data_IF_136251240357
#
_entry.id   IF_136251240357
#
_cell.length_a   1.000
_cell.length_b   1.000
_cell.length_c   1.000
_cell.angle_alpha   90.00
_cell.angle_beta   90.00
_cell.angle_gamma   90.00
#
_symmetry.space_group_name_H-M   'P 1'
#
loop_
_entity.id
_entity.type
_entity.pdbx_description
1 polymer ?
#
# COMPACT_ATOMS: atom_id res chain seq x y z
N UNK A 1 35.09 32.71 17.98
CA UNK A 1 34.14 32.26 17.19
C UNK A 1 33.12 30.73 17.08
N UNK A 2 33.73 29.75 18.07
CA UNK A 2 33.18 28.72 17.29
C UNK A 2 31.66 28.43 18.46
N UNK A 3 31.40 29.35 19.24
CA UNK A 3 30.42 29.20 20.23
C UNK A 3 29.13 29.45 19.80
N UNK A 4 29.05 30.33 18.07
CA UNK A 4 27.93 30.85 18.06
C UNK A 4 27.70 29.73 17.05
N UNK A 5 28.68 29.17 16.38
CA UNK A 5 27.94 27.69 15.66
C UNK A 5 27.06 26.85 16.55
N UNK A 6 28.28 26.36 17.18
CA UNK A 6 27.14 25.29 17.97
C UNK A 6 25.95 25.83 18.55
N UNK A 7 25.57 26.61 19.20
CA UNK A 7 24.38 27.58 19.63
C UNK A 7 23.52 27.44 18.31
N UNK A 8 23.77 27.46 17.06
CA UNK A 8 23.14 27.31 16.02
C UNK A 8 22.73 26.38 15.25
N UNK A 9 23.42 25.19 15.77
CA UNK A 9 23.38 23.50 15.49
C UNK A 9 22.48 22.73 16.74
N UNK A 10 22.95 23.69 17.90
CA UNK A 10 21.65 23.43 18.71
C UNK A 10 20.31 23.52 18.60
N UNK A 11 19.80 24.62 18.37
CA UNK A 11 18.66 25.64 17.82
C UNK A 11 18.19 25.06 16.54
N UNK A 12 18.86 24.10 15.34
CA UNK A 12 18.16 23.01 14.59
C UNK A 12 17.87 22.03 14.86
N UNK A 13 18.48 21.23 15.41
CA UNK A 13 18.42 20.24 16.37
C UNK A 13 16.82 19.87 17.48
N UNK A 14 16.53 21.61 17.82
CA UNK A 14 15.42 21.32 18.48
C UNK A 14 14.24 22.14 17.98
N UNK A 15 14.51 22.30 16.91
CA UNK A 15 13.39 23.10 15.76
C UNK A 15 13.07 21.54 15.20
N UNK A 16 13.56 20.57 15.14
CA UNK A 16 13.02 19.29 14.34
C UNK A 16 12.00 18.65 15.42
N UNK A 17 12.17 18.76 16.64
CA UNK A 17 11.14 17.74 17.79
C UNK A 17 9.56 18.59 17.73
N UNK A 18 9.61 20.00 17.35
CA UNK A 18 8.05 20.71 17.20
C UNK A 18 7.09 20.25 16.20
N UNK A 19 8.22 20.07 14.88
CA UNK A 19 7.37 19.43 13.59
C UNK A 19 7.21 18.18 13.29
N UNK A 20 7.57 17.30 14.54
CA UNK A 20 6.95 15.84 14.55
C UNK A 20 5.40 15.71 14.96
N UNK A 21 5.04 16.61 15.84
CA UNK A 21 3.57 16.87 16.47
C UNK A 21 2.39 17.10 15.81
N UNK A 22 2.88 18.03 14.54
CA UNK A 22 2.04 18.94 13.82
C UNK A 22 1.59 17.82 12.45
N UNK A 23 2.24 17.46 12.03
CA UNK A 23 2.35 16.92 10.77
C UNK A 23 1.68 15.44 10.73
N UNK A 24 1.25 14.94 12.33
CA UNK A 24 0.99 13.10 12.16
C UNK A 24 2.49 12.08 11.69
N UNK A 25 2.74 11.56 11.89
CA UNK A 25 3.56 10.81 12.21
C UNK A 25 4.70 10.36 11.12
N UNK A 26 4.63 11.62 10.53
CA UNK A 26 6.60 11.53 9.45
C UNK A 26 7.62 11.55 10.30
N UNK A 27 7.87 10.00 10.22
CA UNK A 27 9.23 10.09 10.91
C UNK A 27 10.35 10.43 10.21
N UNK A 28 11.33 10.89 10.28
CA UNK A 28 12.45 11.41 9.80
C UNK A 28 12.85 10.72 8.51
N UNK A 29 12.37 9.13 8.59
CA UNK A 29 12.42 8.80 7.34
C UNK A 29 11.95 7.71 6.94
N UNK A 30 10.68 8.12 6.46
CA UNK A 30 9.33 7.65 5.96
C UNK A 30 7.97 8.08 6.41
N UNK A 31 7.08 7.14 6.10
CA UNK A 31 5.36 7.04 6.35
C UNK A 31 4.79 5.68 6.94
N UNK A 32 4.59 5.93 7.93
CA UNK A 32 3.51 4.49 7.84
C UNK A 32 2.13 4.99 8.06
N UNK A 33 1.18 4.21 7.46
CA UNK A 33 -0.13 4.36 7.73
C UNK A 33 -0.82 2.57 8.23
N UNK A 34 -1.47 3.00 9.13
CA UNK A 34 -2.43 0.95 9.54
C UNK A 34 -3.57 1.90 9.03
N UNK A 35 -4.22 0.63 8.86
CA UNK A 35 -5.54 0.48 8.92
C UNK A 35 -6.68 -1.05 8.97
N UNK A 36 -7.50 -0.73 9.42
CA UNK A 36 -8.20 -1.56 9.84
C UNK A 36 -9.70 -1.77 9.04
N UNK A 37 -9.26 -2.56 8.27
CA UNK A 37 -10.38 -2.64 7.03
C UNK A 37 -11.27 -4.17 6.75
N UNK A 38 -12.97 -3.81 7.01
CA UNK A 38 -14.02 -4.36 7.49
C UNK A 38 -14.83 -4.52 5.50
N UNK A 39 -15.20 -6.02 5.72
CA UNK A 39 -15.91 -6.07 4.51
C UNK A 39 -16.37 -7.61 4.53
N UNK A 40 -16.81 -7.80 3.34
CA UNK A 40 -17.97 -9.02 3.85
C UNK A 40 -17.37 -10.39 3.67
N UNK A 41 -16.03 -10.47 4.09
CA UNK A 41 -14.78 -11.65 4.08
C UNK A 41 -14.45 -11.60 5.33
N UNK A 42 -15.08 -10.20 6.34
CA UNK A 42 -14.57 -10.36 7.59
C UNK A 42 -13.74 -8.93 7.88
N UNK A 43 -12.25 -8.84 8.83
CA UNK A 43 -11.74 -7.79 8.98
C UNK A 43 -10.14 -8.31 8.73
N UNK A 44 -9.75 -7.22 8.03
CA UNK A 44 -8.28 -7.17 7.67
C UNK A 44 -8.09 -6.26 8.11
N UNK A 45 -5.84 -6.00 8.39
CA UNK A 45 -5.33 -5.00 8.52
C UNK A 45 -4.07 -5.06 7.52
N UNK A 46 -4.54 -3.60 6.88
CA UNK A 46 -3.13 -3.28 6.35
C UNK A 46 -2.12 -1.94 6.44
N UNK A 47 -1.11 -2.34 6.32
CA UNK A 47 0.15 -1.39 6.58
C UNK A 47 0.49 -0.69 5.00
N UNK A 48 0.67 0.41 4.96
CA UNK A 48 1.09 1.33 3.95
C UNK A 48 2.23 1.95 4.36
N UNK A 49 3.74 1.37 3.64
CA UNK A 49 5.37 1.80 4.63
C UNK A 49 6.04 2.37 2.90
N UNK A 50 6.29 3.65 2.82
CA UNK A 50 7.33 4.83 2.19
C UNK A 50 8.21 4.86 2.82
N UNK A 51 9.49 3.91 3.06
CA UNK A 51 10.55 5.02 3.15
C UNK A 51 11.43 5.73 1.98
N UNK A 52 12.35 6.38 2.41
CA UNK A 52 13.21 7.72 1.75
C UNK A 52 13.84 6.68 0.44
N UNK A 53 13.53 7.31 -0.61
CA UNK A 53 14.47 6.51 -2.24
C UNK A 53 13.50 4.87 -2.34
N UNK A 54 12.65 5.06 -1.19
CA UNK A 54 11.86 3.65 -2.16
C UNK A 54 10.72 3.62 -2.18
N UNK A 55 10.01 2.42 -3.26
CA UNK A 55 9.06 2.59 -4.00
C UNK A 55 7.59 2.33 -2.44
N UNK A 56 6.59 2.96 -2.35
CA UNK A 56 5.56 2.47 -1.70
C UNK A 56 5.32 0.92 -1.77
N UNK A 57 5.31 0.41 -0.19
CA UNK A 57 4.81 -1.20 0.01
C UNK A 57 3.58 -0.85 0.76
N UNK A 58 2.98 -1.70 0.45
CA UNK A 58 1.76 -2.23 0.95
C UNK A 58 1.36 -3.59 1.37
N UNK A 59 1.23 -3.95 3.00
CA UNK A 59 1.44 -5.13 3.71
C UNK A 59 0.04 -5.27 3.41
N UNK A 60 -0.57 -7.04 4.04
CA UNK A 60 -1.43 -7.49 4.88
C UNK A 60 -1.30 -8.05 5.92
N UNK A 61 -2.22 -8.23 6.93
CA UNK A 61 -2.01 -9.11 8.25
C UNK A 61 -2.59 -10.05 8.31
N UNK A 62 -2.01 -11.55 8.32
CA UNK A 62 -2.34 -12.88 8.11
C UNK A 62 -1.55 -13.40 9.14
N UNK A 63 -2.46 -13.92 9.79
CA UNK A 63 -2.24 -15.02 10.96
C UNK A 63 -1.07 -14.48 12.20
N UNK A 64 -0.99 -12.74 12.26
CA UNK A 64 -0.14 -11.93 12.53
C UNK A 64 1.27 -11.51 12.01
N UNK A 65 1.39 -11.89 11.17
CA UNK A 65 2.85 -11.66 10.05
C UNK A 65 2.13 -11.08 9.12
N UNK A 66 3.24 -9.53 8.88
CA UNK A 66 2.50 -8.82 7.78
C UNK A 66 3.22 -9.22 6.30
N UNK A 67 2.47 -9.72 5.39
CA UNK A 67 2.98 -9.92 4.24
C UNK A 67 2.80 -8.77 2.82
N UNK A 68 3.81 -8.53 2.51
CA UNK A 68 4.13 -7.76 1.40
C UNK A 68 2.97 -7.93 0.34
N UNK A 69 1.99 -7.26 -0.24
CA UNK A 69 1.27 -7.36 -1.63
C UNK A 69 1.95 -6.93 -2.38
N UNK A 70 1.72 -7.10 -3.90
CA UNK A 70 2.00 -6.53 -4.92
C UNK A 70 3.42 -7.11 -5.52
N UNK A 71 3.83 -8.11 -4.68
CA UNK A 71 5.16 -8.64 -5.28
C UNK A 71 5.19 -8.95 -6.84
N UNK A 72 6.43 -8.90 -7.34
CA UNK A 72 6.33 -9.68 -8.67
C UNK A 72 7.31 -10.75 -8.67
N UNK A 73 6.24 -12.09 -8.63
CA UNK A 73 6.90 -13.34 -8.45
C UNK A 73 7.98 -14.17 -9.40
N UNK A 74 8.79 -14.13 -8.93
CA UNK A 74 10.34 -14.18 -9.62
C UNK A 74 9.95 -16.03 -10.13
N UNK A 75 9.14 -16.19 -9.69
CA UNK A 75 8.91 -18.06 -10.68
C UNK A 75 7.57 -17.95 -11.45
N UNK A 76 7.20 -17.19 -12.00
CA UNK A 76 5.44 -16.50 -12.11
C UNK A 76 5.88 -15.74 -13.17
N UNK A 77 5.74 -16.25 -14.81
CA UNK A 77 5.66 -15.39 -16.03
C UNK A 77 4.68 -14.31 -15.59
N UNK A 78 4.08 -14.01 -14.68
CA UNK A 78 3.03 -12.76 -14.42
C UNK A 78 3.64 -11.25 -14.68
N UNK A 79 2.56 -10.21 -15.53
CA UNK A 79 3.05 -9.00 -15.54
C UNK A 79 2.32 -8.28 -14.55
N UNK A 80 3.08 -7.42 -13.38
CA UNK A 80 2.48 -6.61 -12.33
C UNK A 80 2.36 -5.60 -13.09
N UNK A 81 1.97 -4.58 -12.91
CA UNK A 81 1.71 -3.21 -13.24
C UNK A 81 1.26 -2.40 -11.98
N UNK A 82 2.36 -1.96 -11.49
CA UNK A 82 2.12 -1.40 -9.68
C UNK A 82 2.18 0.14 -9.65
N UNK A 83 1.20 0.76 -9.54
CA UNK A 83 1.25 2.16 -9.00
C UNK A 83 1.32 2.87 -7.91
N UNK A 84 1.74 2.84 -7.08
CA UNK A 84 1.11 3.05 -5.53
C UNK A 84 2.10 4.33 -4.59
N UNK A 85 1.43 5.19 -4.22
CA UNK A 85 1.51 6.44 -3.04
C UNK A 85 0.88 6.23 -2.74
N UNK A 86 1.73 7.15 -1.25
CA UNK A 86 1.45 7.58 0.15
C UNK A 86 -0.38 7.14 0.46
N UNK A 87 -1.22 7.39 -0.82
CA UNK A 87 -2.05 8.19 -0.33
C UNK A 87 -3.18 6.83 -0.70
N UNK A 88 -2.71 6.02 -1.53
CA UNK A 88 -3.28 4.82 -2.54
C UNK A 88 -2.86 4.24 -3.60
N UNK A 89 -3.54 3.91 -4.54
CA UNK A 89 -2.85 2.78 -5.81
C UNK A 89 -3.21 2.01 -5.88
N UNK A 90 -2.70 1.09 -7.37
CA UNK A 90 -3.48 -0.17 -7.55
C UNK A 90 -2.19 -0.41 -7.98
N UNK A 91 -2.35 -2.44 -7.67
CA UNK A 91 -1.24 -3.19 -8.22
C UNK A 91 -2.20 -4.42 -9.16
N UNK A 92 -1.53 -4.69 -10.12
CA UNK A 92 -2.36 -5.54 -11.46
C UNK A 92 -1.84 -6.51 -11.85
N UNK A 93 -2.27 -7.71 -11.65
CA UNK A 93 -1.10 -9.05 -12.32
C UNK A 93 -1.79 -9.23 -13.35
N UNK A 94 -1.00 -9.31 -15.00
CA UNK A 94 -2.11 -10.42 -16.19
C UNK A 94 -1.47 -11.30 -15.99
N UNK A 95 -2.59 -12.40 -16.28
CA UNK A 95 -1.94 -13.86 -16.39
C UNK A 95 -2.65 -14.25 -17.33
N UNK A 96 -1.60 -14.66 -18.62
CA UNK A 96 -1.96 -15.27 -20.18
C UNK A 96 -2.36 -16.87 -19.61
N UNK A 97 -3.19 -17.56 -19.98
CA UNK A 97 -3.29 -18.60 -20.36
C UNK A 97 -3.85 -18.78 -21.90
N UNK A 98 -3.33 -19.56 -22.52
CA UNK A 98 -3.63 -19.71 -24.14
C UNK A 98 -5.08 -20.53 -24.57
N UNK A 99 -5.25 -21.38 -23.07
CA UNK A 99 -6.48 -21.73 -23.18
C UNK A 99 -8.14 -21.55 -22.70
N UNK A 100 -7.46 -20.21 -21.53
CA UNK A 100 -8.57 -19.51 -20.62
C UNK A 100 -9.02 -18.03 -21.11
N UNK A 101 -7.51 -17.42 -21.97
CA UNK A 101 -7.76 -16.38 -21.98
C UNK A 101 -6.76 -15.15 -21.39
N UNK A 102 -7.04 -14.22 -21.15
CA UNK A 102 -6.53 -13.47 -20.20
C UNK A 102 -7.26 -13.19 -18.60
N UNK A 103 -6.59 -13.30 -17.51
CA UNK A 103 -6.93 -13.00 -16.51
C UNK A 103 -6.15 -11.72 -15.42
N UNK A 104 -6.88 -11.16 -15.06
CA UNK A 104 -6.21 -9.74 -14.22
C UNK A 104 -6.96 -9.91 -13.30
N UNK A 105 -5.95 -9.58 -12.05
CA UNK A 105 -6.13 -9.48 -10.75
C UNK A 105 -5.77 -8.84 -9.83
N UNK A 106 -5.81 -7.98 -8.74
CA UNK A 106 -5.46 -6.87 -8.21
C UNK A 106 -6.21 -6.64 -6.93
N UNK A 107 -5.02 -5.47 -6.39
CA UNK A 107 -5.74 -4.36 -5.85
C UNK A 107 -5.80 -3.36 -5.80
N UNK A 108 -7.01 -2.29 -5.33
CA UNK A 108 -6.84 -1.04 -5.57
C UNK A 108 -7.00 -0.44 -3.82
N UNK A 109 -6.49 0.45 -3.62
CA UNK A 109 -6.17 0.89 -2.23
C UNK A 109 -6.66 2.46 -2.45
N UNK A 110 -7.13 2.95 -1.65
CA UNK A 110 -7.20 4.45 -1.27
C UNK A 110 -7.45 4.41 0.06
N UNK A 111 -6.18 5.21 0.61
CA UNK A 111 -6.19 5.29 2.26
C UNK A 111 -6.54 6.45 2.68
N UNK A 112 -7.17 7.50 1.60
CA UNK A 112 -7.55 8.62 1.94
C UNK A 112 -9.64 8.90 2.45
N UNK A 113 -9.80 8.06 1.06
CA UNK A 113 -11.34 7.86 1.42
C UNK A 113 -11.54 6.34 2.19
N UNK A 114 -10.47 5.71 2.99
CA UNK A 114 -10.31 4.52 3.86
C UNK A 114 -11.48 3.48 2.82
N UNK A 115 -11.00 2.88 1.47
CA UNK A 115 -11.42 2.14 0.79
C UNK A 115 -10.07 1.10 0.70
N UNK A 116 -10.78 -0.16 0.70
CA UNK A 116 -9.48 -1.66 0.03
C UNK A 116 -10.50 -2.08 -0.65
N UNK A 117 -10.07 -2.48 -2.22
CA UNK A 117 -10.91 -3.46 -3.16
C UNK A 117 -9.56 -4.72 -3.74
N UNK A 118 -9.98 -5.76 -3.50
CA UNK A 118 -9.39 -7.03 -4.39
C UNK A 118 -10.44 -7.21 -5.52
N UNK A 119 -10.05 -7.36 -6.95
CA UNK A 119 -10.97 -7.29 -8.08
C UNK A 119 -9.93 -8.73 -8.91
N UNK A 120 -11.57 -9.40 -9.64
CA UNK A 120 -10.69 -10.65 -10.59
C UNK A 120 -11.33 -10.02 -11.91
N UNK A 121 -10.79 -10.68 -12.99
CA UNK A 121 -11.94 -9.63 -14.25
C UNK A 121 -11.08 -10.81 -15.33
N UNK A 122 -11.77 -11.63 -15.61
CA UNK A 122 -11.62 -12.70 -16.78
C UNK A 122 -11.79 -12.33 -18.12
N UNK A 123 -10.81 -12.22 -19.12
CA UNK A 123 -10.72 -11.67 -20.33
C UNK A 123 -10.90 -13.20 -21.43
N UNK A 124 -12.88 -13.81 -21.99
CA UNK A 124 -12.39 -14.95 -22.62
C UNK A 124 -11.37 -14.92 -23.89
N UNK A 125 -10.62 -15.82 -24.29
CA UNK A 125 -10.23 -15.96 -25.86
C UNK A 125 -11.31 -15.42 -27.03
N UNK A 126 -12.10 -15.46 -27.01
CA UNK A 126 -13.46 -15.34 -27.57
C UNK A 126 -14.33 -13.82 -27.41
N UNK A 127 -13.82 -12.89 -26.33
CA UNK A 127 -14.27 -12.08 -25.42
C UNK A 127 -16.04 -11.95 -25.76
N UNK A 128 -16.96 -13.22 -25.71
CA UNK A 128 -18.20 -12.90 -25.42
C UNK A 128 -18.55 -13.29 -23.98
N UNK A 129 -17.47 -13.42 -22.63
CA UNK A 129 -18.14 -13.42 -21.68
C UNK A 129 -16.54 -12.61 -20.75
N UNK A 130 -17.03 -11.79 -20.25
CA UNK A 130 -16.40 -10.75 -19.29
C UNK A 130 -16.53 -11.20 -17.65
N UNK A 131 -16.23 -11.69 -17.07
CA UNK A 131 -16.32 -12.00 -15.55
C UNK A 131 -15.80 -11.42 -14.84
N UNK A 132 -16.29 -10.03 -13.60
CA UNK A 132 -15.86 -9.69 -12.92
C UNK A 132 -16.41 -9.45 -11.46
N UNK A 133 -15.60 -9.90 -10.42
CA UNK A 133 -15.70 -10.25 -9.02
C UNK A 133 -14.94 -9.40 -8.63
N UNK A 134 -15.40 -8.74 -7.46
CA UNK A 134 -14.52 -7.71 -6.45
C UNK A 134 -15.11 -7.80 -5.07
N UNK A 135 -14.67 -7.73 -4.32
CA UNK A 135 -14.87 -8.00 -3.02
C UNK A 135 -13.55 -6.06 -2.31
N UNK A 136 -14.87 -5.26 -1.94
CA UNK A 136 -14.67 -3.79 -1.09
C UNK A 136 -14.40 -3.96 0.48
N UNK A 137 -13.76 -3.62 1.16
CA UNK A 137 -13.61 -3.30 2.10
C UNK A 137 -13.51 -1.78 2.79
N UNK A 138 -14.14 -1.44 3.35
CA UNK A 138 -14.01 0.02 4.16
C UNK A 138 -12.98 -0.46 5.37
N UNK A 139 -12.13 0.96 5.39
CA UNK A 139 -10.67 0.90 6.06
C UNK A 139 -10.86 2.12 7.15
N UNK A 140 -10.87 2.19 8.10
CA UNK A 140 -10.40 3.04 9.75
C UNK A 140 -8.92 2.82 9.85
N UNK A 141 -8.37 4.12 9.96
CA UNK A 141 -6.64 4.57 10.08
C UNK A 141 -6.71 3.96 11.28
N UNK A 142 -5.54 3.83 12.33
CA UNK A 142 -5.63 2.98 13.60
C UNK A 142 -4.16 2.93 14.16
N UNK A 143 -4.21 3.10 15.18
CA UNK A 143 -2.60 2.67 15.62
C UNK A 143 -1.77 1.77 15.25
N UNK A 144 -0.91 1.90 15.02
CA UNK A 144 0.04 0.31 14.87
C UNK A 144 0.37 -0.07 15.86
N UNK A 145 0.20 -1.58 15.22
CA UNK A 145 -0.70 -3.01 15.98
C UNK A 145 0.63 -3.81 16.38
#
# INVERSE_FOLDING_TARGET
MPIRRLLFLILLLNSNVCFGHVLGSYHIFGVEKFMRCEGELGITHLKLEKKWFQNTKVFQKEDGIWNELCLKDKKQEKNLKKNLTVNGGKCEYEELSEKKGKRFYGFIFDFEFGEFEFYTFDLSPNYDSNFTESVVYTCDKVDPL
#
